data_IF_879896290593
#
_entry.id   IF_879896290593
#
_cell.length_a   1.000
_cell.length_b   1.000
_cell.length_c   1.000
_cell.angle_alpha   90.00
_cell.angle_beta   90.00
_cell.angle_gamma   90.00
#
_symmetry.space_group_name_H-M   'P 1'
#
loop_
_entity.id
_entity.type
_entity.pdbx_description
1 polymer ?
#
# COMPACT_ATOMS: atom_id res chain seq x y z
N UNK A 1 2.81 -5.46 3.00
CA UNK A 1 3.28 -4.34 1.98
C UNK A 1 4.59 -4.23 1.65
N UNK A 2 4.96 -3.78 0.09
CA UNK A 2 6.26 -4.26 -0.04
C UNK A 2 7.12 -3.10 -0.31
N UNK A 3 7.71 -3.23 1.19
CA UNK A 3 8.92 -1.71 1.13
C UNK A 3 9.69 -2.19 1.92
N UNK A 4 11.34 -1.81 1.95
CA UNK A 4 12.14 -2.00 2.65
C UNK A 4 12.59 -1.51 3.80
N UNK A 5 12.08 0.14 3.44
CA UNK A 5 12.15 1.37 4.66
C UNK A 5 11.11 1.29 4.92
N UNK A 6 10.60 2.23 6.08
CA UNK A 6 9.49 2.00 6.99
C UNK A 6 9.52 3.80 7.77
N UNK A 7 8.69 4.68 7.41
CA UNK A 7 8.80 5.92 8.20
C UNK A 7 8.23 5.90 9.71
N UNK A 8 9.47 5.77 10.66
CA UNK A 8 9.14 6.10 11.81
C UNK A 8 9.26 7.33 12.63
N UNK A 9 9.20 8.37 11.85
CA UNK A 9 8.50 9.79 12.69
C UNK A 9 7.65 10.63 11.81
N UNK A 10 6.85 11.17 11.79
CA UNK A 10 6.38 11.93 10.93
C UNK A 10 6.85 13.96 11.20
N UNK A 11 6.56 14.91 10.54
CA UNK A 11 6.59 16.04 11.14
C UNK A 11 5.19 15.91 11.95
N UNK A 12 5.60 17.44 12.46
CA UNK A 12 4.10 17.83 13.53
C UNK A 12 2.98 17.74 12.95
N UNK A 13 3.58 18.63 12.00
CA UNK A 13 1.73 19.04 10.53
C UNK A 13 0.92 17.56 9.76
N UNK A 14 1.73 16.40 10.26
CA UNK A 14 1.12 15.21 9.75
C UNK A 14 0.24 14.87 10.56
N UNK A 15 -1.17 14.32 10.23
CA UNK A 15 -1.96 13.30 10.96
C UNK A 15 -1.64 11.99 10.38
N UNK A 16 -2.12 11.17 11.24
CA UNK A 16 -2.32 9.37 10.73
C UNK A 16 -3.54 9.25 10.76
N UNK A 17 -3.62 8.52 8.89
CA UNK A 17 -4.89 8.25 8.12
C UNK A 17 -4.88 7.06 8.71
N UNK A 18 -4.01 6.17 8.47
CA UNK A 18 -4.36 4.29 8.45
C UNK A 18 -2.59 3.96 9.01
N UNK A 19 -2.75 3.22 9.78
CA UNK A 19 -1.37 2.27 10.35
C UNK A 19 -2.27 0.70 10.50
N UNK A 20 -0.90 -0.34 10.49
CA UNK A 20 -1.32 -1.62 10.72
C UNK A 20 -0.35 -2.17 11.89
N UNK A 21 -0.32 -3.22 12.28
CA UNK A 21 0.88 -3.54 13.59
C UNK A 21 2.01 -3.49 13.48
N UNK A 22 2.78 -3.14 12.11
CA UNK A 22 4.01 -3.10 11.61
C UNK A 22 4.12 -1.76 11.66
N UNK A 23 3.27 -1.41 10.44
CA UNK A 23 3.92 -0.36 9.78
C UNK A 23 2.80 1.47 9.90
N UNK A 24 2.74 2.96 9.83
CA UNK A 24 2.38 3.71 8.95
C UNK A 24 2.31 3.09 7.72
N UNK A 25 0.76 3.55 7.11
CA UNK A 25 0.46 3.18 5.80
C UNK A 25 -0.16 4.52 5.55
N UNK A 26 -1.01 5.51 5.76
CA UNK A 26 -1.14 7.03 5.18
C UNK A 26 -1.56 7.65 6.02
N UNK A 27 -0.52 8.70 6.04
CA UNK A 27 -0.76 10.20 6.16
C UNK A 27 -0.99 11.62 5.64
N UNK A 28 -1.20 12.98 6.47
CA UNK A 28 -1.91 13.60 5.84
C UNK A 28 -1.29 14.90 6.55
N UNK A 29 -1.32 15.84 5.75
CA UNK A 29 -1.11 17.44 6.15
C UNK A 29 -1.94 18.18 5.44
N UNK A 30 -3.08 18.58 6.14
CA UNK A 30 -4.30 19.29 5.61
C UNK A 30 -3.78 20.64 4.74
N UNK A 31 -3.14 21.28 5.90
CA UNK A 31 -2.91 22.24 5.80
C UNK A 31 -1.85 22.50 4.34
N UNK A 32 -0.51 21.49 4.11
CA UNK A 32 0.05 21.78 3.35
C UNK A 32 -0.77 20.83 1.91
N UNK A 33 -2.07 20.37 2.17
CA UNK A 33 -2.51 19.69 1.05
C UNK A 33 -1.36 18.63 0.61
N UNK A 34 -1.06 17.88 1.06
CA UNK A 34 0.03 16.54 1.32
C UNK A 34 -0.91 15.19 1.96
N UNK A 35 -1.29 14.50 0.71
CA UNK A 35 -1.35 13.04 1.31
C UNK A 35 -0.02 12.15 1.16
N UNK A 36 0.03 11.26 1.45
CA UNK A 36 0.88 9.93 2.17
C UNK A 36 0.50 8.63 2.45
N UNK A 37 1.43 7.57 1.06
CA UNK A 37 0.80 6.13 1.46
C UNK A 37 2.03 5.59 1.33
N UNK A 38 2.20 4.18 2.23
CA UNK A 38 3.24 3.32 2.00
C UNK A 38 3.06 2.11 1.82
N UNK A 39 1.53 2.24 1.72
CA UNK A 39 0.67 0.84 0.89
C UNK A 39 0.93 1.07 -0.44
N UNK A 40 0.38 0.48 -1.64
CA UNK A 40 1.13 0.44 -3.06
C UNK A 40 -1.09 0.31 -3.53
N UNK A 41 -2.00 1.55 -3.33
CA UNK A 41 -3.24 1.35 -3.59
C UNK A 41 -3.54 0.98 -5.45
N UNK A 42 -2.29 1.55 -5.88
CA UNK A 42 -2.52 1.57 -7.14
C UNK A 42 -1.76 -0.04 -7.66
N UNK A 43 -1.12 -0.87 -7.24
CA UNK A 43 -1.23 -1.95 -7.53
C UNK A 43 -2.00 -3.30 -7.11
N UNK A 44 -2.47 -4.34 -8.46
CA UNK A 44 -3.34 -5.28 -7.82
C UNK A 44 -2.32 -6.30 -7.34
N UNK A 45 -3.02 -6.97 -6.23
CA UNK A 45 -2.53 -7.99 -6.05
C UNK A 45 -1.66 -9.51 -6.81
N UNK A 46 -2.20 -9.28 -7.91
CA UNK A 46 -2.01 -10.19 -8.91
C UNK A 46 -0.09 -9.43 -9.38
N UNK A 47 -0.09 -8.35 -9.72
CA UNK A 47 1.02 -8.03 -10.00
C UNK A 47 2.29 -7.70 -8.63
N UNK A 48 1.38 -7.63 -7.85
CA UNK A 48 2.44 -7.85 -6.48
C UNK A 48 3.02 -9.35 -6.62
N UNK A 49 2.04 -10.18 -6.68
CA UNK A 49 2.41 -11.74 -6.59
C UNK A 49 3.35 -12.21 -7.77
N UNK A 50 3.24 -11.50 -9.09
CA UNK A 50 4.50 -11.74 -10.31
C UNK A 50 5.45 -10.65 -9.52
N UNK A 51 5.44 -10.14 -9.09
CA UNK A 51 6.77 -9.34 -8.51
C UNK A 51 7.83 -10.25 -7.77
N UNK A 52 6.84 -10.07 -6.77
CA UNK A 52 7.30 -11.15 -5.67
C UNK A 52 7.93 -12.63 -6.59
N UNK A 53 7.62 -13.18 -7.34
CA UNK A 53 7.78 -14.59 -8.07
C UNK A 53 9.05 -14.33 -9.07
N UNK A 54 9.06 -12.93 -9.53
CA UNK A 54 10.20 -12.57 -10.49
C UNK A 54 11.87 -12.17 -9.67
N UNK A 55 11.51 -11.74 -8.26
CA UNK A 55 12.61 -11.61 -7.48
C UNK A 55 12.85 -12.55 -6.28
N UNK A 56 11.92 -13.69 -6.59
CA UNK A 56 12.21 -15.21 -5.37
C UNK A 56 13.43 -15.26 -4.85
N UNK A 57 14.79 -15.17 -5.65
CA UNK A 57 15.95 -15.28 -5.06
C UNK A 57 15.87 -14.65 -3.49
N UNK A 58 15.45 -13.56 -3.67
CA UNK A 58 15.39 -12.12 -2.77
C UNK A 58 14.96 -12.51 -1.49
N UNK A 59 14.16 -13.46 -1.44
CA UNK A 59 13.11 -13.52 -0.45
C UNK A 59 13.72 -15.04 0.42
N UNK A 60 14.26 -15.32 -0.28
CA UNK A 60 14.77 -16.57 0.14
C UNK A 60 15.78 -17.21 1.76
N UNK A 61 16.27 -15.77 1.96
CA UNK A 61 16.56 -15.36 3.36
C UNK A 61 15.51 -15.04 4.61
N UNK A 62 14.09 -14.61 4.21
CA UNK A 62 13.31 -14.15 5.13
C UNK A 62 12.03 -15.23 4.89
N UNK A 63 11.84 -16.32 3.87
CA UNK A 63 10.70 -17.06 3.75
C UNK A 63 11.42 -18.53 3.37
N UNK A 64 11.02 -19.50 3.85
CA UNK A 64 10.90 -20.81 3.65
C UNK A 64 9.93 -20.93 2.32
N UNK A 65 10.39 -21.69 1.52
CA UNK A 65 9.74 -22.12 0.02
C UNK A 65 8.08 -22.35 0.31
N UNK A 66 7.82 -22.75 1.44
CA UNK A 66 6.36 -23.28 1.67
C UNK A 66 5.66 -21.66 2.22
N UNK A 67 6.20 -21.16 3.25
CA UNK A 67 5.83 -19.80 3.18
C UNK A 67 6.07 -18.89 2.11
N UNK A 68 6.48 -19.05 1.30
CA UNK A 68 6.41 -18.05 0.05
C UNK A 68 5.68 -18.56 -0.75
N UNK A 69 5.38 -19.59 -0.82
CA UNK A 69 3.82 -20.20 -2.08
C UNK A 69 2.73 -20.08 -1.27
N UNK A 70 3.20 -20.09 -0.13
CA UNK A 70 1.24 -19.60 0.73
C UNK A 70 1.23 -18.09 0.54
N UNK A 71 1.76 -16.94 0.54
CA UNK A 71 2.24 -16.34 0.61
C UNK A 71 1.44 -15.50 -0.66
N UNK A 72 2.19 -16.68 -1.70
CA UNK A 72 1.88 -16.01 -3.38
C UNK A 72 0.09 -16.51 -3.53
N UNK A 73 0.16 -17.58 -2.80
CA UNK A 73 -1.78 -18.08 -3.11
C UNK A 73 -2.69 -17.70 -2.10
N UNK A 74 -1.96 -16.78 -1.09
CA UNK A 74 -2.92 -16.12 -0.43
C UNK A 74 -3.22 -14.63 -1.10
N UNK A 75 -1.90 -13.82 -2.02
CA UNK A 75 -2.31 -12.75 -3.00
C UNK A 75 -3.11 -13.15 -4.20
N UNK A 76 -3.51 -14.22 -4.61
CA UNK A 76 -3.65 -14.73 -5.56
C UNK A 76 -5.52 -14.76 -5.45
N UNK A 77 -5.74 -15.56 -4.31
CA UNK A 77 -7.05 -15.11 -3.61
C UNK A 77 -7.74 -13.93 -3.73
N UNK A 78 -6.21 -13.13 -2.78
CA UNK A 78 -7.15 -11.65 -2.17
C UNK A 78 -7.57 -11.21 -3.64
N UNK A 79 -6.71 -11.01 -4.87
CA UNK A 79 -7.06 -10.28 -6.33
C UNK A 79 -8.59 -11.03 -6.48
N UNK A 80 -8.47 -12.45 -6.28
CA UNK A 80 -10.44 -12.90 -6.74
C UNK A 80 -11.10 -12.07 -5.78
N UNK A 81 -10.99 -11.72 -4.69
CA UNK A 81 -12.43 -11.21 -3.54
C UNK A 81 -11.92 -9.72 -3.99
N UNK A 82 -11.12 -9.20 -4.48
CA UNK A 82 -10.71 -7.72 -4.40
C UNK A 82 -11.48 -7.47 -5.78
N UNK A 83 -12.97 -6.73 -5.43
CA UNK A 83 -13.78 -6.28 -6.02
C UNK A 83 -13.81 -4.56 -6.71
N UNK A 84 -12.75 -4.40 -7.10
CA UNK A 84 -12.11 -3.48 -7.52
C UNK A 84 -12.05 -2.46 -5.99
N UNK A 85 -12.05 -2.33 -5.40
CA UNK A 85 -12.67 -1.64 -4.11
C UNK A 85 -11.22 -0.55 -3.87
N UNK A 86 -10.40 -1.56 -3.89
CA UNK A 86 -8.64 -0.32 -3.89
C UNK A 86 -8.58 0.42 -4.97
N UNK A 87 -9.25 0.04 -6.27
CA UNK A 87 -9.31 1.18 -7.22
C UNK A 87 -10.21 2.58 -7.34
N UNK A 88 -11.48 2.04 -6.48
CA UNK A 88 -12.40 2.60 -6.24
C UNK A 88 -11.98 3.70 -5.01
N UNK A 89 -11.25 3.03 -4.21
CA UNK A 89 -10.44 4.05 -2.80
C UNK A 89 -9.31 4.88 -3.26
N UNK A 90 -8.46 4.50 -3.92
CA UNK A 90 -7.89 5.32 -5.18
C UNK A 90 -8.54 6.83 -5.60
N UNK A 91 -9.16 5.85 -6.48
CA UNK A 91 -9.82 7.29 -7.51
C UNK A 91 -10.38 8.26 -6.30
N UNK A 92 -11.30 7.70 -5.32
CA UNK A 92 -11.84 8.36 -4.66
C UNK A 92 -10.80 9.68 -3.75
N UNK A 93 -10.35 9.14 -3.83
CA UNK A 93 -8.74 10.06 -3.00
C UNK A 93 -8.22 10.94 -3.63
N UNK A 94 -7.87 10.44 -5.05
CA UNK A 94 -7.38 12.00 -6.35
C UNK A 94 -8.49 12.65 -6.36
N UNK A 95 -9.90 11.92 -6.22
CA UNK A 95 -10.84 13.08 -6.40
C UNK A 95 -10.81 13.94 -5.28
N UNK A 96 -11.03 13.66 -3.98
CA UNK A 96 -11.14 14.56 -2.70
C UNK A 96 -9.62 15.18 -3.04
N UNK A 97 -8.66 14.95 -3.46
CA UNK A 97 -7.58 16.13 -3.22
C UNK A 97 -7.68 16.82 -4.89
N UNK A 98 -8.56 17.03 -5.20
CA UNK A 98 -8.61 17.55 -7.08
C UNK A 98 -9.22 18.41 -6.34
N UNK A 99 -10.90 18.12 -5.75
CA UNK A 99 -11.84 19.29 -4.96
C UNK A 99 -10.84 20.26 -4.27
N UNK A 100 -10.21 19.71 -2.91
CA UNK A 100 -9.75 20.74 -2.33
C UNK A 100 -8.68 21.75 -2.90
N UNK A 101 -8.24 21.36 -3.61
CA UNK A 101 -7.38 22.31 -4.80
C UNK A 101 -8.17 23.53 -5.76
N UNK A 102 -9.27 22.95 -5.99
CA UNK A 102 -10.03 23.90 -7.06
C UNK A 102 -11.00 24.80 -6.09
N UNK A 103 -11.24 24.10 -5.03
CA UNK A 103 -12.05 25.55 -4.14
C UNK A 103 -11.14 26.43 -3.11
N UNK A 104 -10.23 26.94 -3.81
CA UNK A 104 -9.10 27.44 -2.65
C UNK A 104 -8.38 28.54 -3.84
#
# INVERSE_FOLDING_TARGET
AHHFDETVRLPREFEIVAENTTTLQAVVSKDRRITCTQYHPELPYDYIGKLMQHWAPNYTSIFTEDDFLNLLAGLKKKEKEEKCFRKIEFRNWLEFVRKETEDS
#
